data_IF_681855523783
#
_entry.id   IF_681855523783
#
_cell.length_a   1.000
_cell.length_b   1.000
_cell.length_c   1.000
_cell.angle_alpha   90.00
_cell.angle_beta   90.00
_cell.angle_gamma   90.00
#
_symmetry.space_group_name_H-M   'P 1'
#
loop_
_entity.id
_entity.type
_entity.pdbx_description
1 polymer ?
#
# COMPACT_ATOMS: atom_id res chain seq x y z
N UNK A 1 -13.01 51.36 1.17
CA UNK A 1 -13.03 50.31 2.18
C UNK A 1 -14.29 49.60 1.29
N UNK A 2 -14.42 48.46 2.07
CA UNK A 2 -15.19 47.04 1.46
C UNK A 2 -14.24 45.92 0.18
N UNK A 3 -14.11 45.08 0.73
CA UNK A 3 -13.80 43.89 0.33
C UNK A 3 -15.33 42.97 -0.30
N UNK A 4 -14.72 42.06 -1.12
CA UNK A 4 -15.43 40.11 -0.95
C UNK A 4 -15.26 40.21 -2.55
N UNK A 5 -14.88 39.26 -3.44
CA UNK A 5 -15.27 38.20 -4.39
C UNK A 5 -15.05 37.13 -3.65
N UNK A 6 -15.60 36.51 -3.42
CA UNK A 6 -16.22 34.99 -2.94
C UNK A 6 -15.79 34.01 -3.92
N UNK A 7 -14.83 33.24 -3.79
CA UNK A 7 -14.94 31.66 -3.21
C UNK A 7 -15.85 30.72 -4.45
N UNK A 8 -14.77 29.60 -5.14
CA UNK A 8 -14.29 28.96 -4.28
C UNK A 8 -13.71 28.11 -5.61
N UNK A 9 -12.09 28.12 -5.67
CA UNK A 9 -11.91 27.00 -6.66
C UNK A 9 -12.35 25.48 -5.84
N UNK A 10 -13.06 24.86 -6.56
CA UNK A 10 -13.20 23.25 -6.02
C UNK A 10 -12.35 23.15 -5.95
N UNK A 11 -11.28 22.56 -5.08
CA UNK A 11 -10.16 21.48 -4.34
C UNK A 11 -11.05 20.61 -4.62
N UNK A 12 -10.56 19.40 -6.28
CA UNK A 12 -10.91 17.91 -6.49
C UNK A 12 -10.22 17.16 -4.90
N UNK A 13 -11.15 17.45 -3.95
CA UNK A 13 -10.54 16.48 -2.43
C UNK A 13 -9.99 15.23 -3.11
N UNK A 14 -8.71 15.12 -3.10
CA UNK A 14 -7.63 13.65 -3.50
C UNK A 14 -8.80 12.64 -2.26
N UNK A 15 -9.89 11.49 -2.62
CA UNK A 15 -10.13 11.09 -2.26
C UNK A 15 -8.77 9.65 -2.13
N UNK A 16 -8.23 10.27 -0.90
CA UNK A 16 -7.57 8.79 -0.32
C UNK A 16 -8.70 7.89 0.22
N UNK A 17 -8.85 6.86 -0.48
CA UNK A 17 -9.13 5.61 0.11
C UNK A 17 -8.21 4.93 0.58
N UNK A 18 -8.54 5.51 2.41
CA UNK A 18 -7.49 4.98 3.66
C UNK A 18 -7.52 3.17 3.88
N UNK A 19 -6.63 2.92 2.58
CA UNK A 19 -6.29 1.20 2.49
C UNK A 19 -5.26 1.37 4.10
N UNK A 20 -5.99 0.58 5.06
CA UNK A 20 -4.94 0.94 6.01
C UNK A 20 -4.03 -0.16 5.80
N UNK A 21 -2.50 0.56 5.66
CA UNK A 21 -1.64 0.32 5.48
C UNK A 21 -0.30 0.26 6.50
N UNK A 22 0.63 -1.14 6.78
CA UNK A 22 1.26 -1.06 8.06
C UNK A 22 2.54 -1.41 7.49
N UNK A 23 3.64 -0.56 7.43
CA UNK A 23 4.90 -1.05 7.26
C UNK A 23 6.23 -1.64 8.76
N UNK A 24 6.46 -2.95 8.19
CA UNK A 24 7.44 -3.59 9.26
C UNK A 24 9.07 -2.89 8.33
N UNK A 25 10.02 -3.47 9.46
CA UNK A 25 11.03 -3.86 8.90
C UNK A 25 10.94 -5.58 8.35
N UNK A 26 12.35 -5.40 7.90
CA UNK A 26 12.71 -7.04 7.02
C UNK A 26 12.11 -8.22 8.40
N UNK A 27 12.87 -7.99 9.42
CA UNK A 27 12.55 -9.22 10.75
C UNK A 27 11.23 -9.71 10.83
N UNK A 28 10.65 -8.62 10.69
CA UNK A 28 9.02 -8.47 11.83
C UNK A 28 7.84 -9.02 10.67
N UNK A 29 8.53 -8.30 8.98
CA UNK A 29 7.81 -8.98 7.70
C UNK A 29 7.88 -10.54 8.09
N UNK A 30 9.10 -10.84 8.07
CA UNK A 30 9.36 -12.06 7.47
C UNK A 30 8.70 -13.18 8.73
N UNK A 31 8.50 -12.44 9.71
CA UNK A 31 8.43 -13.22 11.08
C UNK A 31 6.39 -13.16 10.52
N UNK A 32 6.05 -12.54 10.25
CA UNK A 32 4.56 -11.81 10.00
C UNK A 32 3.74 -12.98 8.90
N UNK A 33 4.75 -13.34 7.68
CA UNK A 33 4.53 -13.74 6.72
C UNK A 33 4.42 -15.71 7.21
N UNK A 34 5.37 -15.87 8.46
CA UNK A 34 5.42 -17.00 8.94
C UNK A 34 4.51 -17.23 9.60
N UNK A 35 3.81 -16.61 10.12
CA UNK A 35 2.52 -16.45 10.82
C UNK A 35 1.33 -16.58 9.96
N UNK A 36 1.03 -15.50 8.80
CA UNK A 36 -0.04 -14.95 8.26
C UNK A 36 -0.31 -16.32 7.11
N UNK A 37 0.77 -17.09 6.60
CA UNK A 37 1.24 -17.43 5.61
C UNK A 37 0.62 -17.48 4.14
N UNK A 38 0.58 -16.18 4.06
CA UNK A 38 -0.34 -15.44 2.53
C UNK A 38 0.05 -16.59 1.83
N UNK A 39 -0.51 -16.47 0.68
CA UNK A 39 -0.30 -17.55 -0.58
C UNK A 39 0.29 -17.15 -1.52
N UNK A 40 0.22 -15.51 -1.41
CA UNK A 40 0.65 -15.17 -2.44
C UNK A 40 1.26 -13.49 -1.78
N UNK A 41 2.24 -13.37 -2.31
CA UNK A 41 3.51 -12.28 -1.78
C UNK A 41 3.31 -10.93 -3.18
N UNK A 42 2.98 -9.60 -3.03
CA UNK A 42 2.84 -8.85 -4.43
C UNK A 42 4.24 -8.24 -4.64
N UNK A 43 4.99 -7.62 -5.08
CA UNK A 43 6.18 -7.23 -5.35
C UNK A 43 6.28 -5.94 -6.34
N UNK A 44 6.68 -4.83 -5.89
CA UNK A 44 6.46 -3.62 -7.05
C UNK A 44 7.61 -2.34 -6.81
N UNK A 45 8.43 -2.48 -7.61
CA UNK A 45 9.84 -1.58 -7.33
C UNK A 45 10.71 -2.36 -6.45
N UNK A 46 10.23 -1.99 -5.44
CA UNK A 46 11.09 -2.26 -3.90
C UNK A 46 10.29 -2.88 -2.69
N UNK A 47 8.78 -2.67 -3.01
CA UNK A 47 7.53 -3.09 -2.13
C UNK A 47 7.79 -4.63 -2.24
N UNK A 48 7.36 -5.09 -1.42
CA UNK A 48 6.85 -6.40 -0.65
C UNK A 48 5.45 -6.37 0.00
N UNK A 49 4.44 -6.54 -0.43
CA UNK A 49 3.48 -6.24 0.29
C UNK A 49 2.15 -7.60 0.48
N UNK A 50 1.51 -7.78 1.47
CA UNK A 50 0.42 -9.00 0.83
C UNK A 50 -0.59 -8.27 1.92
N UNK A 51 -2.13 -8.72 1.46
CA UNK A 51 -3.17 -8.43 2.55
C UNK A 51 -3.19 -9.68 3.78
N UNK A 52 -3.60 -8.63 4.98
CA UNK A 52 -3.55 -9.79 6.19
C UNK A 52 -4.52 -9.11 7.26
N UNK A 53 -5.65 -9.61 7.87
CA UNK A 53 -6.85 -9.06 8.35
C UNK A 53 -7.61 -7.84 8.10
N UNK A 54 -7.39 -7.61 6.74
CA UNK A 54 -7.98 -6.28 5.86
C UNK A 54 -7.39 -5.42 5.81
N UNK A 55 -5.59 -5.63 6.27
CA UNK A 55 -4.85 -4.41 6.05
C UNK A 55 -3.97 -5.17 4.67
N UNK A 56 -3.11 -3.85 4.51
CA UNK A 56 -2.23 -3.62 3.69
C UNK A 56 -0.83 -3.91 4.46
N UNK A 57 -0.19 -5.39 4.39
CA UNK A 57 1.53 -5.46 5.00
C UNK A 57 2.58 -5.20 3.89
N UNK A 58 3.52 -3.91 3.89
CA UNK A 58 4.36 -4.45 3.71
C UNK A 58 5.64 -3.57 4.26
N UNK A 59 6.58 -4.28 3.25
CA UNK A 59 8.43 -3.64 3.63
C UNK A 59 9.00 -3.93 2.72
N UNK A 60 10.22 -2.44 2.54
CA UNK A 60 11.00 -2.32 1.60
C UNK A 60 12.48 -2.81 1.56
N UNK A 61 12.63 -3.66 2.67
CA UNK A 61 13.88 -4.01 2.69
C UNK A 61 14.12 -5.77 2.70
N UNK A 62 12.91 -6.17 2.07
CA UNK A 62 13.02 -8.02 1.41
C UNK A 62 13.58 -7.71 0.08
N UNK A 63 14.09 -9.18 -0.05
CA UNK A 63 14.27 -9.25 -1.35
C UNK A 63 13.55 -10.53 -1.76
N UNK A 64 13.59 -10.91 -3.30
CA UNK A 64 12.68 -12.06 -3.91
C UNK A 64 12.94 -13.48 -3.12
N UNK A 65 14.32 -13.61 -3.27
CA UNK A 65 14.68 -14.80 -2.31
C UNK A 65 14.63 -14.98 -1.01
N UNK A 66 13.93 -13.90 0.04
CA UNK A 66 13.47 -14.01 1.38
C UNK A 66 12.18 -15.18 1.22
N UNK A 67 11.42 -15.24 0.12
CA UNK A 67 10.14 -15.69 0.72
C UNK A 67 10.25 -16.94 -0.43
N UNK A 68 9.44 -18.18 0.38
CA UNK A 68 9.18 -19.39 -0.25
C UNK A 68 7.97 -19.35 -1.21
N UNK A 69 7.15 -18.58 -0.92
CA UNK A 69 5.85 -18.52 -1.76
C UNK A 69 6.13 -17.46 -3.12
N UNK A 70 5.18 -17.92 -4.08
CA UNK A 70 5.12 -16.82 -5.35
C UNK A 70 5.27 -15.81 -5.02
N UNK A 71 5.93 -14.70 -5.81
CA UNK A 71 5.87 -13.45 -5.83
C UNK A 71 5.54 -12.89 -7.26
N UNK A 72 4.03 -12.20 -7.06
CA UNK A 72 3.63 -11.53 -8.12
C UNK A 72 4.19 -10.27 -8.09
N UNK A 73 4.68 -9.71 -9.33
CA UNK A 73 4.89 -8.73 -9.82
C UNK A 73 3.91 -7.72 -10.01
N UNK A 74 3.40 -6.48 -9.62
CA UNK A 74 2.53 -5.71 -9.83
C UNK A 74 2.51 -4.52 -10.60
N UNK A 75 1.94 -4.51 -11.66
CA UNK A 75 1.47 -3.29 -12.72
C UNK A 75 1.93 -1.97 -11.42
N UNK A 76 1.03 -1.95 -10.95
CA UNK A 76 0.24 -0.61 -9.99
C UNK A 76 0.09 -0.82 -8.70
N UNK A 77 0.03 0.24 -8.15
CA UNK A 77 0.06 0.02 -6.56
C UNK A 77 -0.71 1.33 -6.34
N UNK A 78 -2.05 1.60 -6.48
CA UNK A 78 -3.00 2.32 -6.57
C UNK A 78 -3.39 2.65 -4.91
N UNK A 79 -3.35 4.27 -4.84
CA UNK A 79 -3.84 4.61 -3.44
C UNK A 79 -4.99 5.30 -3.45
N UNK A 80 -5.42 5.81 -4.44
CA UNK A 80 -6.30 6.26 -5.41
C UNK A 80 -8.05 4.95 -5.82
N UNK A 81 -9.32 5.86 -5.27
CA UNK A 81 -10.24 5.48 -5.79
C UNK A 81 -9.79 5.40 -6.98
N UNK A 82 -10.76 4.15 -8.09
CA UNK A 82 -10.61 3.86 -9.33
C UNK A 82 -11.27 5.29 -10.07
N UNK A 83 -10.83 5.80 -11.07
CA UNK A 83 -11.50 6.72 -11.83
C UNK A 83 -12.15 6.21 -13.16
N UNK A 84 -13.18 5.57 -12.78
CA UNK A 84 -13.26 4.89 -14.26
C UNK A 84 -13.48 6.08 -15.54
#
# INVERSE_FOLDING_TARGET
>A
MTFAGDGGATAAAAQFTSSYRVKFKRDEFLRLVEVARPERIYHRKRMHFFAYDGFVMYTFECTDDDFRVPIHHAIEFSNMAWAE
#
